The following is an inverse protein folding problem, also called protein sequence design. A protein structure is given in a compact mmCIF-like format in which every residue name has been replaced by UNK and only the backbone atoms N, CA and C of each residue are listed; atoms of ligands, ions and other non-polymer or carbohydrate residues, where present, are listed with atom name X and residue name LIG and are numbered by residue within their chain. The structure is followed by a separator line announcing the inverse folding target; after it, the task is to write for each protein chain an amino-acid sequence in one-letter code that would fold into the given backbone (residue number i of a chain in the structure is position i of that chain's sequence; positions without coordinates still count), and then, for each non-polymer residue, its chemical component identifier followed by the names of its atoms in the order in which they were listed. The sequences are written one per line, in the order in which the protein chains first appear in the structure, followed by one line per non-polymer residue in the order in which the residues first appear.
data_IF_185077168493
#
_entry.id   IF_185077168493
#
_cell.length_a   1.000
_cell.length_b   1.000
_cell.length_c   1.000
_cell.angle_alpha   90.00
_cell.angle_beta   90.00
_cell.angle_gamma   90.00
#
_symmetry.space_group_name_H-M   'P 1'
#
loop_
_entity.id
_entity.type
_entity.pdbx_description
1 polymer ?
#
# COMPACT_ATOMS: atom_id res chain seq x y z
N UNK A 1 17.67 1.75 -15.74
CA UNK A 1 16.56 2.64 -15.32
C UNK A 1 15.69 1.70 -15.16
N UNK A 2 15.01 1.74 -13.65
CA UNK A 2 13.72 1.16 -13.85
C UNK A 2 12.43 1.82 -13.94
N UNK A 3 11.69 1.30 -15.38
CA UNK A 3 11.00 2.15 -16.28
C UNK A 3 9.41 2.43 -15.44
N UNK A 4 9.46 3.63 -14.56
CA UNK A 4 8.53 4.09 -13.72
C UNK A 4 7.13 3.92 -15.12
N UNK A 5 6.19 3.24 -15.10
CA UNK A 5 4.81 3.51 -15.27
C UNK A 5 3.88 4.37 -14.42
N UNK A 6 3.82 4.78 -15.41
CA UNK A 6 2.89 6.85 -14.44
C UNK A 6 1.39 6.05 -14.79
N UNK A 7 0.68 6.30 -13.78
CA UNK A 7 -0.73 5.48 -13.95
C UNK A 7 -1.74 6.16 -13.05
N UNK A 8 -2.91 5.93 -12.83
CA UNK A 8 -3.84 5.76 -11.71
C UNK A 8 -3.51 4.65 -10.62
N UNK A 9 -3.69 5.12 -9.28
CA UNK A 9 -3.11 4.54 -8.55
C UNK A 9 -4.90 4.14 -7.82
N UNK A 10 -4.69 2.46 -7.75
CA UNK A 10 -5.85 1.42 -7.90
C UNK A 10 -6.17 2.04 -5.88
N UNK A 11 -5.68 2.73 -5.54
CA UNK A 11 -5.70 2.58 -3.89
C UNK A 11 -6.71 3.69 -3.33
N UNK A 12 -5.77 5.07 -4.06
CA UNK A 12 -5.99 6.16 -3.59
C UNK A 12 -6.48 7.39 -4.65
N UNK A 13 -6.72 6.85 -6.22
CA UNK A 13 -7.09 6.80 -7.06
C UNK A 13 -6.61 8.54 -7.75
N UNK A 14 -5.02 8.28 -6.94
CA UNK A 14 -4.62 9.43 -7.96
C UNK A 14 -3.95 9.18 -9.09
N UNK A 15 -4.36 10.06 -10.24
CA UNK A 15 -3.62 10.17 -11.39
C UNK A 15 -2.16 10.96 -11.31
N UNK A 16 -1.62 10.44 -12.73
CA UNK A 16 -0.05 10.69 -13.15
C UNK A 16 0.92 10.33 -12.04
N UNK A 17 0.64 9.22 -11.11
CA UNK A 17 1.85 9.24 -10.27
C UNK A 17 2.34 7.44 -10.91
N UNK A 18 3.95 7.63 -10.63
CA UNK A 18 4.43 6.10 -10.90
C UNK A 18 3.86 5.01 -10.02
N UNK A 19 3.48 4.17 -10.63
CA UNK A 19 2.94 3.48 -9.90
C UNK A 19 3.59 1.48 -9.88
N UNK A 20 3.49 0.90 -9.28
CA UNK A 20 3.73 -0.61 -8.48
C UNK A 20 2.83 -1.45 -8.50
N UNK A 21 3.55 -2.53 -8.90
CA UNK A 21 2.32 -3.74 -8.56
C UNK A 21 2.40 -4.54 -7.22
N UNK A 22 1.68 -4.53 -6.42
CA UNK A 22 1.34 -4.70 -5.03
C UNK A 22 0.44 -6.30 -4.87
N UNK A 23 0.90 -7.30 -4.33
CA UNK A 23 0.18 -8.23 -4.15
C UNK A 23 -0.54 -8.25 -3.10
N UNK A 24 -2.11 -8.42 -3.38
CA UNK A 24 -2.94 -8.33 -2.13
C UNK A 24 -2.93 -9.55 -1.10
N UNK A 25 -2.58 -10.46 -1.49
CA UNK A 25 -1.99 -11.59 -1.26
C UNK A 25 -0.63 -11.96 -0.81
N UNK A 26 -0.10 -11.80 0.05
CA UNK A 26 1.80 -11.73 -0.21
C UNK A 26 2.11 -13.27 -0.60
N UNK A 27 2.92 -12.79 -1.08
CA UNK A 27 3.81 -14.09 -2.05
C UNK A 27 4.10 -15.54 -1.06
N UNK A 28 4.15 -14.93 0.21
CA UNK A 28 4.91 -15.91 1.26
C UNK A 28 3.95 -16.58 1.91
N UNK A 29 2.46 -16.13 2.41
CA UNK A 29 1.15 -17.00 2.34
C UNK A 29 0.82 -17.17 1.27
N UNK A 30 0.86 -17.80 0.26
CA UNK A 30 0.74 -18.44 -1.21
C UNK A 30 -0.29 -17.28 -1.99
N UNK A 31 0.19 -16.24 -1.69
CA UNK A 31 -0.18 -15.17 -2.74
C UNK A 31 -0.01 -15.15 -4.75
N UNK A 32 0.93 -15.99 -4.65
CA UNK A 32 1.91 -15.48 -6.43
C UNK A 32 0.69 -15.70 -7.03
N UNK A 33 -0.19 -16.68 -7.42
CA UNK A 33 -1.22 -16.24 -8.10
C UNK A 33 -2.44 -15.23 -7.72
N UNK A 34 -2.22 -14.98 -6.98
CA UNK A 34 -3.63 -13.97 -6.40
C UNK A 34 -3.55 -12.54 -7.24
N UNK A 35 -4.68 -11.99 -6.89
CA UNK A 35 -5.32 -10.79 -7.44
C UNK A 35 -3.91 -9.91 -7.22
N UNK A 36 -3.44 -8.89 -8.09
CA UNK A 36 -2.53 -7.80 -7.43
C UNK A 36 -3.24 -6.65 -8.09
N UNK A 37 -2.42 -5.24 -7.86
CA UNK A 37 -2.95 -4.34 -7.84
C UNK A 37 -1.74 -3.11 -8.36
N UNK A 38 -2.10 -2.17 -9.33
CA UNK A 38 -1.35 -0.96 -9.59
C UNK A 38 -1.69 0.42 -8.60
N UNK A 39 -0.64 0.49 -7.67
CA UNK A 39 -0.74 1.33 -7.03
C UNK A 39 0.82 2.10 -7.12
N UNK A 40 0.36 3.40 -6.49
CA UNK A 40 1.48 4.07 -5.99
C UNK A 40 2.69 4.00 -5.11
N UNK A 41 3.93 4.52 -5.36
CA UNK A 41 5.00 3.88 -4.46
C UNK A 41 4.59 4.66 -2.78
N UNK A 42 3.89 5.66 -2.65
CA UNK A 42 3.51 6.01 -1.40
C UNK A 42 2.51 5.30 -0.33
N UNK A 43 1.14 4.74 -1.29
CA UNK A 43 0.12 3.80 -0.59
C UNK A 43 1.28 2.43 -0.81
N UNK A 44 1.74 1.61 -1.97
CA UNK A 44 2.67 0.72 -1.12
C UNK A 44 3.57 0.65 -0.08
N UNK A 45 4.68 1.65 0.16
CA UNK A 45 5.20 2.14 1.49
C UNK A 45 4.36 1.67 2.28
N UNK A 46 3.32 2.66 2.44
CA UNK A 46 2.41 2.92 3.60
C UNK A 46 1.81 1.55 4.13
N UNK A 47 0.89 0.44 3.00
CA UNK A 47 0.39 -0.50 3.61
C UNK A 47 1.47 -1.50 3.80
N UNK A 48 2.55 -1.64 4.06
CA UNK A 48 4.33 -2.49 4.55
C UNK A 48 4.26 -1.92 6.19
N UNK A 49 4.40 0.10 5.83
CA UNK A 49 4.82 0.30 7.13
C UNK A 49 3.22 -0.07 8.36
N UNK A 50 1.71 -0.30 7.74
CA UNK A 50 1.05 -0.39 9.19
C UNK A 50 0.56 -1.67 9.22
N UNK A 51 1.39 -2.14 8.44
CA UNK A 51 0.11 -4.14 8.46
C UNK A 51 1.36 -4.77 8.40
N UNK A 52 1.57 -5.91 9.03
CA UNK A 52 2.34 -7.32 8.45
C UNK A 52 1.58 -8.08 7.31
N UNK A 53 2.83 -9.22 6.60
CA UNK A 53 1.94 -9.68 5.61
C UNK A 53 1.31 -11.27 5.73
N UNK A 54 1.31 -11.24 7.49
CA UNK A 54 -0.25 -12.52 8.01
C UNK A 54 -1.22 -11.55 7.89
N UNK A 55 -1.37 -10.27 8.10
CA UNK A 55 -2.02 -9.63 8.64
C UNK A 55 -2.79 -9.01 7.02
N UNK A 56 -2.01 -8.44 5.68
CA UNK A 56 -2.61 -8.78 4.85
C UNK A 56 -3.60 -9.98 3.86
N UNK A 57 -2.79 -11.17 4.40
CA UNK A 57 -3.42 -12.57 3.90
C UNK A 57 -4.85 -12.70 4.51
N UNK A 58 -4.51 -12.42 5.66
CA UNK A 58 -5.87 -12.74 6.40
C UNK A 58 -7.04 -11.75 6.98
N UNK A 59 -7.27 -10.82 6.49
CA UNK A 59 -8.03 -9.49 6.51
C UNK A 59 -8.27 -8.84 5.44
N UNK A 60 -7.00 -7.94 4.70
CA UNK A 60 -6.92 -6.87 4.38
C UNK A 60 -6.21 -7.35 2.57
N UNK A 61 -6.96 -8.51 1.61
CA UNK A 61 -6.69 -9.03 0.76
C UNK A 61 -7.08 -8.67 -0.70
N UNK A 62 -7.86 -6.94 -0.10
CA UNK A 62 -8.41 -6.40 -1.75
C UNK A 62 -8.30 -5.28 -1.60
N UNK A 63 -7.91 -4.29 -2.31
CA UNK A 63 -8.89 -2.98 -2.53
C UNK A 63 -9.75 -2.40 -1.68
N UNK A 64 -10.63 -3.00 -2.36
CA UNK A 64 -12.03 -2.81 -1.52
C UNK A 64 -12.05 -2.87 0.13
N UNK A 65 -11.23 -3.90 0.29
CA UNK A 65 -11.34 -3.76 1.90
C UNK A 65 -10.27 -3.08 3.07
N UNK A 66 -8.69 -2.78 1.61
CA UNK A 66 -7.59 -2.01 2.19
C UNK A 66 -8.48 -0.42 2.65
N UNK A 67 -9.72 0.11 1.35
CA UNK A 67 -10.50 1.71 0.94
C UNK A 67 -10.84 1.37 2.53
N UNK A 68 -11.17 0.56 2.95
CA UNK A 68 -12.18 0.56 4.40
C UNK A 68 -11.99 0.47 5.73
N UNK A 69 -10.29 0.13 5.79
CA UNK A 69 -10.17 -0.08 7.04
C UNK A 69 -9.21 1.17 7.54
N UNK A 70 -9.44 1.51 8.58
CA UNK A 70 -9.54 2.92 9.25
C UNK A 70 -7.86 3.87 9.23
N UNK A 71 -6.70 2.73 9.63
CA UNK A 71 -5.38 3.36 10.02
C UNK A 71 -4.90 3.51 7.98
N UNK A 72 -5.53 2.74 7.52
CA UNK A 72 -4.99 3.20 6.08
C UNK A 72 -5.51 4.36 5.09
N UNK A 73 -7.19 4.38 5.40
CA UNK A 73 -7.66 5.77 5.30
C UNK A 73 -7.73 6.68 5.48
N UNK A 74 -7.30 6.79 6.67
CA UNK A 74 -6.58 8.45 7.13
C UNK A 74 -5.59 8.65 6.15
N UNK A 75 -4.57 7.91 6.22
CA UNK A 75 -3.37 8.32 4.88
C UNK A 75 -4.13 7.95 3.67
N UNK A 76 -4.86 7.82 2.88
CA UNK A 76 -5.64 7.74 1.73
C UNK A 76 -6.18 9.52 1.69
N UNK A 77 -7.21 9.66 2.71
CA UNK A 77 -7.61 11.04 2.60
C UNK A 77 -6.17 11.83 2.63
N UNK A 78 -5.47 11.97 2.62
CA UNK A 78 -4.32 12.81 3.14
C UNK A 78 -3.54 12.99 2.23
N UNK A 79 -3.01 12.10 1.79
CA UNK A 79 -1.93 11.37 0.26
C UNK A 79 -2.89 11.55 -0.94
N UNK A 80 -3.72 11.59 -1.53
CA UNK A 80 -4.87 12.98 -1.98
C UNK A 80 -4.84 14.08 -2.44
N UNK A 81 -4.68 14.88 -1.38
CA UNK A 81 -4.35 16.21 -1.32
C UNK A 81 -2.84 16.67 -1.28
N UNK A 82 -1.97 15.87 -1.49
CA UNK A 82 -0.36 15.91 -2.18
C UNK A 82 -0.27 15.64 -3.35
N UNK A 83 0.88 16.46 -4.34
CA UNK A 83 0.87 16.49 -5.68
C UNK A 83 1.34 15.22 -6.24
N UNK A 84 1.18 14.92 -7.66
CA UNK A 84 1.27 13.77 -8.07
C UNK A 84 2.32 13.67 -8.27
N UNK A 85 3.62 14.44 -8.28
CA UNK A 85 4.96 14.22 -8.55
C UNK A 85 5.89 14.35 -7.06
N UNK A 86 5.25 14.26 -6.22
CA UNK A 86 5.46 14.22 -4.83
C UNK A 86 6.11 12.91 -4.24
N UNK A 87 7.29 12.77 -4.05
CA UNK A 87 7.33 11.24 -3.45
C UNK A 87 7.42 11.73 -1.43
N UNK A 88 6.71 10.81 -0.85
CA UNK A 88 6.59 11.02 -0.06
C UNK A 88 7.47 10.35 1.02
N UNK A 89 7.54 10.63 2.31
CA UNK A 89 8.61 9.67 3.43
C UNK A 89 7.54 9.34 4.49
N UNK A 90 7.58 7.61 3.82
CA UNK A 90 7.19 6.95 5.34
C UNK A 90 7.56 6.34 5.56
N UNK A 91 7.17 6.80 7.35
CA UNK A 91 8.39 5.98 8.82
C UNK A 91 6.63 5.05 9.20
N UNK A 92 7.76 3.45 9.52
CA UNK A 92 7.06 2.44 10.07
C UNK A 92 6.50 3.14 11.35
N UNK A 93 5.34 2.35 11.46
CA UNK A 93 3.84 2.51 12.80
C UNK A 93 4.41 2.02 13.90
N UNK A 94 4.42 3.09 14.96
CA UNK A 94 4.61 2.06 16.38
C UNK A 94 4.54 1.24 16.57
N UNK A 95 3.63 0.40 15.92
CA UNK A 95 2.82 -0.99 16.17
C UNK A 95 3.82 -1.91 15.91
N UNK A 96 3.99 -1.22 14.46
CA UNK A 96 4.58 -2.23 13.72
C UNK A 96 6.33 -2.01 14.30
N UNK A 97 6.65 -1.82 15.19
CA UNK A 97 7.79 -1.46 15.74
C UNK A 97 8.07 -2.08 16.64
N UNK A 98 6.90 -2.17 17.54
CA UNK A 98 7.06 -2.67 18.60
C UNK A 98 6.85 -4.21 18.88
N UNK A 99 5.91 -4.40 17.82
CA UNK A 99 6.19 -6.00 17.55
C UNK A 99 7.33 -6.88 16.81
N UNK A 100 8.06 -6.33 16.24
CA UNK A 100 9.37 -6.71 16.30
C UNK A 100 10.43 -6.81 17.23
N UNK A 101 10.22 -6.72 18.13
CA UNK A 101 11.13 -5.95 19.25
C UNK A 101 10.70 -7.39 20.60
N UNK A 102 9.45 -7.53 20.50
CA UNK A 102 9.43 -8.88 21.15
C UNK A 102 9.55 -10.20 20.29
#
# INVERSE_FOLDING_TARGET
MKNKTTGTCELCARQQVAVTVHHLTPKEVGGAYMPTAEICIPCHKQIHSLYTNEELGARLNSIEVLRQDEKIGKFIKWIRKQPSSKLVKTKKSNDRRNRKRQ
#
